data_IF_508834078672
#
_entry.id   IF_508834078672
#
_cell.length_a   1.000
_cell.length_b   1.000
_cell.length_c   1.000
_cell.angle_alpha   90.00
_cell.angle_beta   90.00
_cell.angle_gamma   90.00
#
_symmetry.space_group_name_H-M   'P 1'
#
loop_
_entity.id
_entity.type
_entity.pdbx_description
1 polymer ?
#
# COMPACT_ATOMS: atom_id res chain seq x y z
N UNK A 1 -5.20 -35.10 5.54
CA UNK A 1 -4.80 -36.25 5.58
C UNK A 1 -5.53 -37.57 5.22
N UNK A 2 -6.80 -37.28 6.18
CA UNK A 2 -7.61 -38.56 5.87
C UNK A 2 -8.39 -38.54 4.75
N UNK A 3 -9.33 -37.40 4.21
CA UNK A 3 -9.72 -37.56 3.01
C UNK A 3 -9.02 -38.43 2.15
N UNK A 4 -7.71 -38.06 2.00
CA UNK A 4 -6.91 -38.62 0.87
C UNK A 4 -6.43 -39.87 0.77
N UNK A 5 -6.47 -40.50 2.07
CA UNK A 5 -6.31 -41.81 2.58
C UNK A 5 -7.44 -42.56 2.11
N UNK A 6 -8.65 -42.25 2.52
CA UNK A 6 -10.16 -42.79 1.99
C UNK A 6 -10.09 -42.58 0.39
N UNK A 7 -9.72 -42.02 -0.46
CA UNK A 7 -10.03 -41.73 -1.97
C UNK A 7 -8.74 -42.45 -2.25
N UNK A 8 -7.69 -42.92 -2.44
CA UNK A 8 -6.44 -43.95 -2.18
C UNK A 8 -7.05 -45.63 -1.98
N UNK A 9 -7.53 -45.88 -0.90
CA UNK A 9 -8.22 -47.11 -0.34
C UNK A 9 -9.22 -46.99 -1.73
N UNK A 10 -10.24 -46.36 -1.88
CA UNK A 10 -11.28 -46.45 -2.72
C UNK A 10 -11.04 -46.72 -4.20
N UNK A 11 -9.60 -46.07 -5.02
CA UNK A 11 -8.72 -46.13 -5.61
C UNK A 11 -8.33 -47.86 -6.41
N UNK A 12 -7.95 -48.35 -5.05
CA UNK A 12 -7.34 -49.39 -5.01
C UNK A 12 -9.07 -50.59 -5.13
N UNK A 13 -10.26 -50.18 -4.24
CA UNK A 13 -11.53 -51.04 -4.55
C UNK A 13 -11.76 -50.65 -5.93
N UNK A 14 -11.46 -49.83 -6.96
CA UNK A 14 -11.79 -49.95 -8.06
C UNK A 14 -10.78 -50.94 -8.71
N UNK A 15 -9.37 -50.95 -8.79
CA UNK A 15 -8.88 -51.89 -9.17
C UNK A 15 -8.85 -53.29 -9.01
N UNK A 16 -9.29 -53.77 -7.69
CA UNK A 16 -10.04 -55.21 -7.19
C UNK A 16 -10.87 -55.43 -7.80
N UNK A 17 -12.44 -54.52 -7.91
CA UNK A 17 -13.45 -55.15 -8.75
C UNK A 17 -13.25 -54.70 -10.46
N UNK A 18 -12.45 -54.37 -10.77
CA UNK A 18 -11.65 -54.53 -12.43
C UNK A 18 -11.38 -55.98 -12.53
N UNK A 19 -10.54 -55.92 -11.49
CA UNK A 19 -9.62 -57.48 -12.35
C UNK A 19 -10.98 -58.85 -11.45
N UNK A 20 -11.74 -58.49 -10.79
CA UNK A 20 -13.11 -58.97 -10.94
C UNK A 20 -14.27 -59.51 -12.08
N UNK A 21 -14.21 -58.56 -12.60
CA UNK A 21 -15.01 -57.89 -13.92
C UNK A 21 -13.89 -58.79 -15.10
N UNK A 22 -12.99 -58.73 -15.01
CA UNK A 22 -11.75 -59.18 -15.91
C UNK A 22 -11.86 -60.97 -15.94
N UNK A 23 -11.82 -61.31 -14.83
CA UNK A 23 -12.23 -62.64 -14.18
C UNK A 23 -13.42 -63.23 -14.43
N UNK A 24 -14.81 -62.50 -14.28
CA UNK A 24 -15.69 -63.12 -14.89
C UNK A 24 -15.81 -63.18 -16.47
N UNK A 25 -15.28 -62.03 -17.17
CA UNK A 25 -15.43 -62.06 -18.42
C UNK A 25 -14.95 -62.93 -19.17
N UNK A 26 -13.91 -63.26 -18.80
CA UNK A 26 -12.56 -64.35 -19.26
C UNK A 26 -13.69 -65.82 -19.11
N UNK A 27 -13.88 -66.43 -18.17
CA UNK A 27 -14.84 -66.88 -17.89
C UNK A 27 -16.41 -67.14 -18.19
N UNK A 28 -16.68 -65.81 -18.82
CA UNK A 28 -18.01 -65.98 -19.85
C UNK A 28 -17.69 -66.46 -20.57
N UNK A 29 -16.53 -65.65 -21.42
CA UNK A 29 -15.93 -66.05 -22.81
C UNK A 29 -15.28 -67.62 -23.07
N UNK A 30 -14.90 -68.41 -22.01
CA UNK A 30 -15.08 -69.88 -21.90
C UNK A 30 -15.81 -70.50 -22.33
N UNK A 31 -16.97 -70.28 -21.31
CA UNK A 31 -18.06 -70.77 -21.38
C UNK A 31 -19.03 -70.78 -22.56
N UNK A 32 -19.00 -69.39 -23.66
CA UNK A 32 -19.42 -69.24 -24.94
C UNK A 32 -18.91 -69.80 -26.08
N UNK A 33 -17.47 -70.38 -26.01
CA UNK A 33 -16.51 -71.07 -26.58
C UNK A 33 -16.72 -72.09 -26.58
N UNK A 34 -17.43 -72.88 -25.80
CA UNK A 34 -17.60 -73.91 -25.76
C UNK A 34 -19.33 -74.61 -26.69
N UNK A 35 -19.08 -75.24 -27.24
CA UNK A 35 -20.48 -76.29 -28.05
C UNK A 35 -21.67 -76.32 -26.93
N UNK A 36 -22.78 -75.92 -27.41
CA UNK A 36 -24.03 -76.00 -26.58
C UNK A 36 -24.24 -77.38 -26.11
N UNK A 37 -23.98 -78.00 -26.31
CA UNK A 37 -23.96 -79.70 -25.59
C UNK A 37 -23.53 -80.10 -24.99
N UNK A 38 -22.05 -79.36 -24.57
CA UNK A 38 -20.78 -79.30 -23.43
C UNK A 38 -21.16 -78.75 -22.13
N UNK A 39 -22.01 -77.93 -22.24
CA UNK A 39 -22.33 -77.02 -20.94
C UNK A 39 -24.04 -76.66 -21.02
N UNK A 40 -24.17 -76.81 -19.40
CA UNK A 40 -25.34 -76.45 -19.42
C UNK A 40 -26.10 -75.41 -19.14
N UNK A 41 -27.47 -74.86 -19.36
CA UNK A 41 -27.90 -73.49 -19.48
C UNK A 41 -27.71 -73.20 -18.26
N UNK A 42 -28.17 -73.74 -17.52
CA UNK A 42 -27.57 -73.17 -15.89
C UNK A 42 -26.30 -72.99 -15.52
N UNK A 43 -25.73 -73.02 -16.03
CA UNK A 43 -23.91 -73.06 -16.09
C UNK A 43 -23.79 -71.54 -17.00
N UNK A 44 -24.04 -71.47 -18.25
CA UNK A 44 -24.36 -70.06 -18.61
C UNK A 44 -24.81 -68.88 -17.95
N UNK A 45 -26.17 -69.33 -17.14
CA UNK A 45 -27.00 -68.06 -16.85
C UNK A 45 -26.10 -67.62 -15.28
N UNK A 46 -24.97 -68.69 -14.77
CA UNK A 46 -24.46 -68.67 -13.52
C UNK A 46 -23.36 -67.44 -13.79
N UNK A 47 -22.76 -67.87 -15.36
CA UNK A 47 -21.35 -67.43 -15.19
C UNK A 47 -21.29 -65.91 -16.35
N UNK A 48 -23.34 -65.55 -17.00
CA UNK A 48 -23.62 -64.25 -17.07
C UNK A 48 -24.25 -63.62 -16.13
N UNK A 49 -24.45 -63.88 -15.30
CA UNK A 49 -24.93 -63.58 -13.63
C UNK A 49 -23.63 -63.03 -13.40
N UNK A 50 -22.75 -63.89 -13.04
CA UNK A 50 -21.78 -63.31 -12.39
C UNK A 50 -20.42 -62.16 -13.11
N UNK A 51 -20.73 -61.97 -14.10
CA UNK A 51 -20.41 -60.71 -14.90
C UNK A 51 -21.39 -59.30 -14.83
N UNK A 52 -22.77 -59.88 -15.03
CA UNK A 52 -23.59 -58.55 -14.32
C UNK A 52 -23.09 -57.79 -13.12
N UNK A 53 -23.20 -59.04 -11.73
CA UNK A 53 -22.45 -58.74 -10.77
C UNK A 53 -21.84 -57.83 -10.17
N UNK A 54 -20.26 -58.65 -11.09
CA UNK A 54 -19.07 -57.54 -11.42
C UNK A 54 -19.14 -56.07 -11.79
N UNK A 55 -19.80 -55.87 -12.99
CA UNK A 55 -20.02 -54.71 -13.15
C UNK A 55 -20.48 -53.70 -12.20
N UNK A 56 -21.67 -54.58 -11.89
CA UNK A 56 -22.53 -53.52 -10.91
C UNK A 56 -21.46 -53.25 -9.52
N UNK A 57 -20.63 -54.75 -8.89
CA UNK A 57 -19.65 -53.90 -8.36
C UNK A 57 -18.41 -53.09 -8.47
N UNK A 58 -18.06 -52.51 -9.79
CA UNK A 58 -17.08 -51.91 -10.17
C UNK A 58 -17.86 -50.44 -10.45
N UNK A 59 -19.09 -50.46 -11.11
CA UNK A 59 -19.75 -49.66 -10.61
C UNK A 59 -19.83 -48.34 -9.17
N UNK A 60 -20.45 -49.51 -8.17
CA UNK A 60 -20.61 -49.08 -7.19
C UNK A 60 -18.79 -48.42 -6.18
N UNK A 61 -18.42 -49.31 -6.80
CA UNK A 61 -16.76 -48.55 -6.16
C UNK A 61 -16.21 -47.65 -7.28
N UNK A 62 -16.52 -47.45 -8.01
CA UNK A 62 -16.39 -45.63 -9.05
C UNK A 62 -17.19 -44.72 -8.32
N UNK A 63 -18.37 -44.95 -7.85
CA UNK A 63 -19.36 -44.11 -7.08
C UNK A 63 -18.80 -43.71 -6.18
N UNK A 64 -18.24 -44.89 -5.14
CA UNK A 64 -17.69 -44.42 -3.91
C UNK A 64 -16.43 -43.51 -3.80
N UNK A 65 -16.06 -43.73 -4.94
CA UNK A 65 -14.69 -42.85 -5.07
C UNK A 65 -14.59 -41.24 -5.67
N UNK A 66 -16.17 -41.58 -6.31
CA UNK A 66 -16.62 -39.97 -7.10
C UNK A 66 -16.49 -39.48 -5.77
N UNK A 67 -17.36 -39.77 -4.52
CA UNK A 67 -17.77 -39.69 -3.74
C UNK A 67 -16.64 -38.66 -2.50
N UNK A 68 -15.64 -39.48 -2.69
CA UNK A 68 -14.55 -38.94 -1.80
C UNK A 68 -13.81 -38.21 -2.86
N UNK A 69 -13.77 -38.05 -3.84
CA UNK A 69 -13.29 -36.83 -4.87
C UNK A 69 -13.84 -35.73 -4.50
N UNK A 70 -15.10 -35.78 -4.30
CA UNK A 70 -15.92 -34.60 -3.55
C UNK A 70 -15.51 -33.96 -2.26
N UNK A 71 -15.51 -35.21 -1.53
CA UNK A 71 -15.38 -34.66 0.15
C UNK A 71 -14.26 -33.97 -0.08
N UNK A 72 -12.78 -34.10 -0.90
CA UNK A 72 -11.37 -33.57 -0.72
C UNK A 72 -11.95 -32.18 -1.53
N UNK A 73 -12.61 -31.54 -2.41
CA UNK A 73 -12.64 -30.33 -2.47
C UNK A 73 -13.61 -29.56 -1.55
N UNK A 74 -15.13 -30.11 -1.22
CA UNK A 74 -15.29 -29.66 0.28
C UNK A 74 -14.34 -29.19 1.10
N UNK A 75 -13.88 -30.29 1.32
CA UNK A 75 -12.62 -30.26 2.15
C UNK A 75 -11.46 -28.73 2.22
N UNK A 76 -11.23 -28.58 0.69
CA UNK A 76 -10.22 -27.80 0.30
C UNK A 76 -11.11 -26.37 0.45
N UNK A 77 -12.41 -26.09 -0.38
CA UNK A 77 -13.25 -25.29 -0.28
C UNK A 77 -13.32 -24.87 1.46
N UNK A 78 -13.38 -25.38 2.62
CA UNK A 78 -14.24 -24.95 3.82
C UNK A 78 -12.57 -24.98 4.25
N UNK A 79 -11.10 -25.17 4.19
CA UNK A 79 -9.93 -24.90 4.32
C UNK A 79 -9.69 -22.86 3.47
N UNK A 80 -10.18 -22.81 2.39
CA UNK A 80 -10.15 -21.79 1.80
C UNK A 80 -11.06 -20.15 2.60
N UNK A 81 -12.23 -21.05 3.13
CA UNK A 81 -12.84 -20.54 3.21
C UNK A 81 -12.72 -19.97 5.30
N UNK A 82 -12.01 -20.89 6.06
CA UNK A 82 -11.30 -20.44 7.04
C UNK A 82 -10.13 -19.73 6.77
N UNK A 83 -9.15 -19.78 5.50
CA UNK A 83 -8.11 -18.69 5.83
C UNK A 83 -8.26 -17.19 5.26
N UNK A 84 -9.54 -17.07 4.50
CA UNK A 84 -10.25 -15.80 4.02
C UNK A 84 -11.02 -15.22 5.66
N UNK A 85 -11.24 -16.06 6.28
CA UNK A 85 -11.66 -15.35 7.81
C UNK A 85 -10.48 -15.01 8.57
N UNK A 86 -9.39 -15.37 8.49
CA UNK A 86 -8.28 -15.39 9.26
C UNK A 86 -7.64 -14.04 8.73
N UNK A 87 -7.39 -13.84 7.26
CA UNK A 87 -7.43 -12.37 6.70
C UNK A 87 -8.20 -11.06 6.67
N UNK A 88 -9.46 -11.76 7.14
CA UNK A 88 -10.24 -10.62 7.11
C UNK A 88 -10.28 -10.05 8.84
N UNK A 89 -9.97 -11.07 9.87
CA UNK A 89 -9.23 -10.66 11.28
C UNK A 89 -8.31 -10.20 11.49
N UNK A 90 -7.10 -10.19 10.32
CA UNK A 90 -5.92 -10.05 10.51
C UNK A 90 -6.14 -8.60 9.65
N UNK A 91 -7.23 -7.97 9.16
CA UNK A 91 -7.26 -6.33 8.33
C UNK A 91 -7.87 -5.71 9.51
N UNK A 92 -9.02 -6.40 10.24
CA UNK A 92 -9.15 -6.05 11.54
C UNK A 92 -8.87 -5.22 12.58
N UNK A 93 -7.55 -6.53 13.09
CA UNK A 93 -6.65 -5.84 13.72
C UNK A 93 -5.80 -4.86 13.38
N UNK A 94 -5.00 -5.01 11.98
CA UNK A 94 -4.39 -4.21 12.07
C UNK A 94 -5.25 -2.66 11.67
N UNK A 95 -6.21 -2.40 11.42
CA UNK A 95 -7.19 -1.11 11.65
C UNK A 95 -7.13 -0.49 12.78
N UNK A 96 -7.54 -1.43 14.17
CA UNK A 96 -7.37 -1.38 15.00
C UNK A 96 -5.83 -0.85 15.61
N UNK A 97 -5.12 -1.49 15.37
CA UNK A 97 -3.78 -0.97 15.44
C UNK A 97 -3.04 0.71 14.96
N UNK A 98 -3.71 1.02 13.75
CA UNK A 98 -3.80 1.96 13.19
C UNK A 98 -4.59 2.79 13.91
N UNK A 99 -5.65 2.81 14.27
CA UNK A 99 -6.08 3.90 14.98
C UNK A 99 -5.75 3.82 17.02
N UNK A 100 -5.23 3.00 17.32
CA UNK A 100 -4.25 3.14 18.78
C UNK A 100 -2.92 3.98 17.68
N UNK A 101 -2.51 3.56 17.04
CA UNK A 101 -1.57 4.54 16.48
C UNK A 101 -1.66 5.88 16.33
N UNK A 102 -2.63 6.17 16.02
CA UNK A 102 -3.67 7.70 15.60
C UNK A 102 -4.07 8.47 17.14
N UNK A 103 -3.90 7.95 18.34
CA UNK A 103 -4.09 8.68 19.70
C UNK A 103 -2.93 8.94 20.25
N UNK A 104 -1.67 8.51 19.33
CA UNK A 104 -0.34 9.34 19.37
C UNK A 104 -0.06 10.45 18.33
N UNK A 105 0.15 11.76 18.70
CA UNK A 105 0.62 12.56 17.27
C UNK A 105 2.16 12.93 17.58
N UNK A 106 3.19 12.73 16.81
CA UNK A 106 4.40 12.68 17.03
C UNK A 106 4.91 13.88 16.22
N UNK A 107 6.00 14.82 16.19
CA UNK A 107 6.16 16.27 15.93
C UNK A 107 6.64 15.54 14.13
N UNK A 108 6.37 16.24 13.25
CA UNK A 108 6.95 15.70 11.83
C UNK A 108 8.64 16.14 11.74
N UNK A 109 8.41 17.04 12.04
CA UNK A 109 10.19 17.81 12.12
C UNK A 109 10.59 18.11 13.73
N UNK A 110 12.08 18.12 14.01
CA UNK A 110 12.62 18.92 14.89
C UNK A 110 12.89 20.27 14.65
N UNK A 111 12.10 20.66 15.46
CA UNK A 111 11.69 21.91 16.46
C UNK A 111 11.81 22.72 17.44
N UNK A 112 11.05 23.99 17.60
CA UNK A 112 10.65 24.48 18.58
C UNK A 112 9.18 24.44 18.93
N UNK A 113 8.67 24.34 19.70
CA UNK A 113 6.77 24.45 19.59
C UNK A 113 6.50 26.13 19.62
N UNK A 114 5.61 26.58 18.60
CA UNK A 114 4.93 27.67 18.87
C UNK A 114 3.76 28.19 19.53
N UNK A 115 2.59 28.10 19.10
CA UNK A 115 1.51 28.27 20.01
C UNK A 115 1.18 26.84 20.14
N UNK A 116 0.52 26.21 21.37
CA UNK A 116 -0.39 25.54 21.71
C UNK A 116 -1.73 25.95 21.95
N UNK A 117 -2.44 25.49 21.18
CA UNK A 117 -3.90 25.94 20.93
C UNK A 117 -4.45 25.21 21.47
N UNK A 118 -4.31 23.74 22.05
CA UNK A 118 -5.36 22.88 22.48
C UNK A 118 -4.98 22.56 24.30
N UNK A 119 -5.90 22.03 24.94
CA UNK A 119 -5.71 21.98 25.89
C UNK A 119 -6.39 20.78 26.40
N UNK A 120 -5.69 20.42 27.77
CA UNK A 120 -6.62 18.68 28.06
C UNK A 120 -7.46 18.84 28.54
N UNK A 121 -8.45 17.61 28.11
CA UNK A 121 -10.24 17.67 28.34
C UNK A 121 -11.07 17.90 26.95
N UNK A 122 -9.77 18.61 26.02
CA UNK A 122 -10.55 19.43 24.43
C UNK A 122 -11.06 18.25 23.40
N UNK A 123 -12.47 18.75 23.27
CA UNK A 123 -12.83 17.21 21.89
C UNK A 123 -12.01 18.42 20.89
N UNK A 124 -11.39 17.76 20.23
CA UNK A 124 -10.73 17.74 19.06
C UNK A 124 -11.25 16.85 17.71
N UNK A 125 -11.53 17.28 16.44
CA UNK A 125 -11.87 17.13 15.40
C UNK A 125 -11.09 16.80 14.25
N UNK A 126 -11.25 16.21 13.38
CA UNK A 126 -10.33 16.13 11.81
C UNK A 126 -10.04 17.44 11.30
N UNK A 127 -8.64 17.68 11.54
CA UNK A 127 -8.68 19.15 10.64
C UNK A 127 -8.44 19.96 11.83
N UNK A 128 -8.56 19.86 13.11
CA UNK A 128 -8.02 21.17 14.00
C UNK A 128 -6.35 21.21 14.28
N UNK A 129 -5.94 22.43 14.27
CA UNK A 129 -4.66 22.68 14.76
C UNK A 129 -4.54 22.27 16.31
N UNK A 130 -3.81 21.87 16.51
CA UNK A 130 -3.23 21.50 17.61
C UNK A 130 -2.53 22.51 18.34
N UNK A 131 -0.97 22.41 17.63
CA UNK A 131 0.28 23.66 17.58
C UNK A 131 0.83 23.12 16.16
N UNK A 132 1.60 24.47 16.21
CA UNK A 132 2.25 24.74 15.36
C UNK A 132 4.19 23.77 15.76
N UNK A 133 4.90 23.71 14.85
CA UNK A 133 6.19 22.99 15.24
C UNK A 133 6.97 24.11 14.26
N UNK A 134 8.03 25.04 14.98
CA UNK A 134 8.99 25.73 14.24
C UNK A 134 10.35 25.27 13.77
N UNK A 135 10.65 24.80 12.55
CA UNK A 135 12.40 23.66 12.65
C UNK A 135 13.48 24.88 12.53
N UNK A 136 14.02 23.97 13.20
CA UNK A 136 15.53 24.53 13.47
C UNK A 136 16.15 25.46 12.09
N UNK A 137 15.72 24.84 11.31
CA UNK A 137 16.90 25.41 10.00
C UNK A 137 15.97 26.70 9.67
N UNK A 138 16.61 28.06 9.17
CA UNK A 138 16.57 29.26 9.31
C UNK A 138 17.10 30.11 7.94
N UNK A 139 16.27 30.73 7.24
CA UNK A 139 16.72 31.09 6.08
C UNK A 139 15.81 32.61 6.14
N UNK A 140 16.07 33.56 4.74
CA UNK A 140 15.23 35.10 4.48
C UNK A 140 14.66 34.64 3.46
N UNK A 141 13.49 35.34 3.18
CA UNK A 141 13.48 35.52 1.84
C UNK A 141 13.20 37.05 1.41
N UNK A 142 14.32 37.39 0.68
CA UNK A 142 14.08 39.08 0.17
C UNK A 142 13.83 39.32 -0.77
N UNK A 143 12.85 40.22 -0.99
CA UNK A 143 12.03 40.48 -2.26
C UNK A 143 12.88 41.40 -2.99
N UNK A 144 13.60 41.03 -3.92
CA UNK A 144 14.51 41.89 -4.96
C UNK A 144 13.80 42.64 -6.08
N UNK A 145 14.00 43.87 -6.40
CA UNK A 145 13.70 44.33 -7.44
C UNK A 145 14.11 44.00 -8.99
N UNK A 146 13.25 43.56 -10.00
CA UNK A 146 13.46 42.82 -10.90
C UNK A 146 14.47 43.63 -11.85
N UNK A 147 14.71 45.33 -11.59
CA UNK A 147 15.80 45.99 -11.80
C UNK A 147 17.11 45.40 -11.57
N UNK A 148 17.36 44.92 -10.85
CA UNK A 148 18.09 45.08 -9.64
C UNK A 148 19.16 43.26 -9.99
N UNK A 149 17.81 42.81 -10.70
CA UNK A 149 18.24 41.07 -10.53
C UNK A 149 19.33 40.52 -11.14
N UNK A 150 19.50 41.62 -12.18
CA UNK A 150 20.12 41.21 -13.44
C UNK A 150 21.81 40.77 -13.01
N UNK A 151 22.11 41.00 -12.06
CA UNK A 151 23.67 40.59 -11.13
C UNK A 151 23.36 39.53 -9.87
N UNK A 152 22.07 38.89 -9.62
CA UNK A 152 21.93 38.14 -8.83
C UNK A 152 22.16 36.70 -8.97
N UNK A 153 22.84 35.84 -8.86
CA UNK A 153 23.18 34.27 -8.98
C UNK A 153 23.13 33.56 -7.37
N UNK A 154 22.63 32.43 -8.19
CA UNK A 154 22.92 31.33 -7.08
C UNK A 154 24.22 31.29 -6.42
N UNK A 155 24.55 31.31 -5.01
CA UNK A 155 25.45 31.13 -4.60
C UNK A 155 26.16 31.98 -4.19
N UNK A 156 25.83 33.60 -4.55
CA UNK A 156 26.73 34.64 -4.65
C UNK A 156 26.37 34.76 -2.61
N UNK A 157 27.97 35.42 -1.91
CA UNK A 157 27.18 35.66 -0.63
C UNK A 157 26.76 36.90 -0.32
N UNK A 158 26.07 37.17 0.58
CA UNK A 158 24.63 37.48 1.56
C UNK A 158 25.20 38.32 3.01
N UNK A 159 24.95 39.39 3.03
CA UNK A 159 24.95 39.53 4.34
C UNK A 159 23.64 40.27 4.69
N UNK A 160 22.98 39.52 5.65
CA UNK A 160 21.85 39.67 6.81
C UNK A 160 21.58 40.39 7.79
N UNK A 161 21.28 41.75 7.85
CA UNK A 161 21.57 42.32 9.63
C UNK A 161 19.83 42.04 9.60
N UNK A 162 19.66 41.87 10.74
CA UNK A 162 18.64 41.62 11.15
C UNK A 162 18.07 42.39 12.45
N UNK A 163 16.98 43.42 12.68
CA UNK A 163 16.80 44.18 13.30
C UNK A 163 16.32 44.17 14.92
N UNK A 164 15.63 43.03 14.83
CA UNK A 164 15.55 42.54 16.40
C UNK A 164 16.84 42.32 17.55
N UNK A 165 17.90 41.98 16.39
CA UNK A 165 18.97 41.85 17.02
C UNK A 165 20.23 43.07 17.15
N UNK A 166 19.59 44.59 17.14
CA UNK A 166 20.25 45.67 17.04
C UNK A 166 21.08 45.49 15.50
N UNK A 167 20.77 45.23 14.31
CA UNK A 167 21.24 45.36 13.69
C UNK A 167 22.20 44.10 13.39
N UNK A 168 22.61 43.16 13.87
CA UNK A 168 23.67 42.23 13.70
C UNK A 168 23.48 41.17 12.43
N UNK A 169 24.56 41.43 12.10
CA UNK A 169 24.91 41.08 10.62
C UNK A 169 25.17 39.25 10.78
N UNK A 170 24.65 39.00 9.75
CA UNK A 170 24.73 36.98 9.17
C UNK A 170 24.86 36.98 8.43
N UNK A 171 25.83 36.36 8.25
CA UNK A 171 26.79 35.62 6.31
C UNK A 171 25.44 34.34 5.67
N UNK A 172 25.16 34.67 5.04
CA UNK A 172 24.28 33.79 3.77
C UNK A 172 24.59 33.59 2.69
N UNK A 173 24.07 32.52 1.82
CA UNK A 173 24.31 32.60 0.53
C UNK A 173 23.19 32.39 -0.40
N UNK A 174 22.87 33.11 -1.31
CA UNK A 174 21.65 32.92 -2.11
C UNK A 174 21.80 31.18 -2.42
N UNK A 175 20.44 30.49 -2.30
CA UNK A 175 20.40 29.14 -2.08
C UNK A 175 19.09 29.45 -3.38
N UNK A 176 18.07 30.09 -3.69
CA UNK A 176 17.32 30.29 -4.68
C UNK A 176 16.75 31.16 -5.18
N UNK A 177 16.13 31.50 -6.64
CA UNK A 177 15.37 32.60 -6.89
C UNK A 177 14.34 31.76 -7.38
N UNK A 178 13.39 32.70 -6.87
CA UNK A 178 11.91 32.40 -7.85
C UNK A 178 11.62 32.60 -9.29
N UNK A 179 11.09 31.49 -9.35
CA UNK A 179 10.69 31.63 -10.84
C UNK A 179 9.69 32.14 -11.81
N UNK A 180 9.26 33.17 -10.52
CA UNK A 180 8.07 34.48 -10.90
C UNK A 180 8.54 35.26 -10.05
N UNK A 181 7.37 36.62 -10.25
CA UNK A 181 7.39 37.93 -9.52
C UNK A 181 6.21 37.34 -8.60
N UNK A 182 6.64 37.63 -7.54
CA UNK A 182 5.39 37.79 -6.14
C UNK A 182 3.92 38.27 -6.81
N UNK A 183 3.64 39.16 -7.69
CA UNK A 183 2.65 39.51 -7.93
C UNK A 183 1.77 38.18 -8.73
N UNK A 184 2.55 37.31 -9.84
CA UNK A 184 1.92 35.68 -9.95
C UNK A 184 1.61 34.90 -9.03
N UNK A 185 2.06 34.95 -7.95
CA UNK A 185 1.09 34.21 -6.58
C UNK A 185 0.22 34.41 -5.65
N UNK A 186 0.32 35.64 -6.31
CA UNK A 186 -1.05 36.67 -5.18
C UNK A 186 -2.40 35.93 -5.97
N UNK A 187 -3.22 35.68 -4.90
CA UNK A 187 -4.43 35.16 -4.49
C UNK A 187 -5.38 36.15 -5.72
N UNK A 188 -5.21 38.06 -5.36
CA UNK A 188 -5.68 38.76 -6.26
C UNK A 188 -4.91 39.19 -7.08
N UNK A 189 -4.84 39.03 -8.08
CA UNK A 189 -4.38 39.24 -9.43
C UNK A 189 -4.83 41.08 -9.64
N UNK A 190 -3.44 42.18 -9.90
CA UNK A 190 -4.07 43.38 -10.06
C UNK A 190 -4.65 43.23 -11.25
N UNK A 191 -6.07 43.26 -11.56
CA UNK A 191 -6.57 43.64 -13.25
C UNK A 191 -6.10 45.79 -13.37
N UNK A 192 -5.36 45.23 -14.32
CA UNK A 192 -4.99 46.48 -15.22
C UNK A 192 -5.95 47.44 -16.20
N UNK A 193 -7.01 46.76 -16.01
CA UNK A 193 -8.69 46.58 -16.87
C UNK A 193 -8.98 48.04 -17.29
N UNK A 194 -7.78 49.41 -16.69
CA UNK A 194 -8.59 50.70 -17.13
C UNK A 194 -7.73 51.61 -18.14
N UNK A 195 -6.96 51.25 -18.80
CA UNK A 195 -6.12 51.60 -19.84
C UNK A 195 -5.35 52.60 -19.85
N UNK A 196 -4.70 52.73 -18.65
CA UNK A 196 -3.67 53.30 -18.59
C UNK A 196 -2.43 52.26 -17.50
N UNK A 197 -1.24 51.68 -18.79
CA UNK A 197 -0.81 51.33 -18.23
C UNK A 197 0.38 51.30 -17.11
N UNK A 198 0.34 51.73 -15.93
CA UNK A 198 1.64 52.46 -15.28
C UNK A 198 2.65 50.84 -14.81
N UNK A 199 4.01 51.14 -15.25
CA UNK A 199 5.01 49.92 -15.13
C UNK A 199 5.43 50.07 -13.98
N UNK A 200 4.50 49.24 -12.98
CA UNK A 200 5.05 48.88 -11.53
C UNK A 200 6.18 47.70 -11.10
N UNK A 201 7.10 48.67 -10.96
CA UNK A 201 8.54 47.47 -10.82
C UNK A 201 8.25 46.23 -10.02
N UNK A 202 8.13 45.21 -10.51
CA UNK A 202 7.93 43.85 -9.65
C UNK A 202 9.11 43.24 -8.91
N UNK A 203 8.40 42.13 -7.93
CA UNK A 203 9.95 41.78 -6.98
C UNK A 203 10.08 40.49 -7.30
N UNK A 204 10.86 39.86 -6.90
CA UNK A 204 11.25 38.36 -7.23
C UNK A 204 11.88 38.17 -6.29
N UNK A 205 11.46 36.90 -5.30
CA UNK A 205 11.87 36.63 -4.01
C UNK A 205 12.99 35.38 -3.80
N UNK A 206 14.37 35.99 -2.93
CA UNK A 206 15.47 35.24 -3.61
C UNK A 206 15.75 34.98 -1.68
N UNK A 207 15.97 33.45 -1.93
CA UNK A 207 15.93 32.59 -0.55
C UNK A 207 17.62 32.83 -0.45
N UNK A 208 17.71 32.83 0.92
CA UNK A 208 18.93 33.18 1.38
C UNK A 208 18.84 32.60 2.38
N UNK A 209 20.00 31.13 2.58
CA UNK A 209 20.90 29.83 3.83
C UNK A 209 21.24 31.00 5.06
N UNK A 210 21.19 30.81 6.13
CA UNK A 210 22.52 31.28 6.48
C UNK A 210 23.93 29.97 6.87
N UNK A 211 25.17 30.60 7.03
CA UNK A 211 26.06 29.94 7.00
C UNK A 211 26.29 28.95 8.42
N UNK A 212 26.48 27.82 8.30
CA UNK A 212 26.78 27.28 10.04
C UNK A 212 27.58 27.64 10.86
N UNK A 213 27.44 27.56 12.12
CA UNK A 213 28.23 28.01 13.44
C UNK A 213 28.22 29.67 13.61
N UNK A 214 27.28 30.28 13.68
CA UNK A 214 27.13 31.67 13.67
C UNK A 214 26.91 31.87 15.20
N UNK A 215 27.62 32.67 15.81
CA UNK A 215 26.46 33.34 16.59
C UNK A 215 25.32 34.02 16.70
N UNK A 216 24.29 33.01 18.03
CA UNK A 216 23.05 34.13 18.19
C UNK A 216 22.12 33.25 16.86
N UNK A 217 22.70 32.58 15.99
CA UNK A 217 21.65 32.23 14.76
C UNK A 217 20.31 31.46 15.38
N UNK A 218 20.28 30.70 16.64
CA UNK A 218 19.26 30.51 17.28
C UNK A 218 18.19 31.27 17.92
N UNK A 219 18.66 32.80 17.47
CA UNK A 219 17.58 33.68 18.30
C UNK A 219 16.96 33.98 17.22
N UNK A 220 17.10 33.26 16.15
CA UNK A 220 16.13 33.76 14.78
C UNK A 220 15.06 33.44 14.80
N UNK A 221 13.72 34.07 14.91
CA UNK A 221 12.55 33.74 14.75
C UNK A 221 11.66 33.78 13.38
N UNK A 222 10.82 33.00 12.92
CA UNK A 222 10.24 33.61 11.79
C UNK A 222 9.50 34.88 12.10
N UNK A 223 9.23 35.73 10.97
CA UNK A 223 8.63 37.10 11.08
C UNK A 223 9.61 37.92 11.51
N UNK A 224 10.92 38.44 11.86
CA UNK A 224 11.53 38.92 12.28
C UNK A 224 12.02 40.03 10.30
N UNK A 225 11.99 40.91 10.71
CA UNK A 225 12.49 42.21 9.70
C UNK A 225 14.27 42.06 9.69
N UNK A 226 14.31 42.00 8.13
CA UNK A 226 15.96 41.68 7.64
C UNK A 226 16.25 42.76 6.87
N UNK A 227 17.66 43.37 7.19
CA UNK A 227 17.89 44.27 5.73
C UNK A 227 19.27 43.40 4.80
N UNK A 228 18.95 42.62 3.64
CA UNK A 228 19.85 41.85 3.07
C UNK A 228 20.51 42.77 1.54
N UNK A 229 21.97 42.82 2.59
CA UNK A 229 22.60 43.11 1.20
C UNK A 229 23.57 42.10 0.22
N UNK A 230 23.52 42.01 -1.02
CA UNK A 230 23.52 40.42 -1.71
C UNK A 230 25.16 40.62 -2.63
N UNK A 231 26.59 40.90 -2.46
CA UNK A 231 27.64 41.28 -3.53
C UNK A 231 27.02 40.45 -4.65
N UNK A 232 26.97 41.70 -5.10
CA UNK A 232 27.29 41.56 -6.95
C UNK A 232 28.74 41.57 -7.41
N UNK A 233 28.95 41.16 -8.23
CA UNK A 233 30.61 41.13 -8.92
C UNK A 233 30.39 42.05 -10.06
#
# INVERSE_FOLDING_TARGET
ASALAVSKANQAAIDNARAQLDRARREWQRIQAVSTDAVSQSSRDAAQTAVKQAEAGLKQAQEQYAVAQQNIINTGVGREGAQAGIANAQALLDLAKQDLGHTVIYAPASGKLGEVSVKQGQLVSAGTQLMSVVPLERWVVANIKETDMANVKIGQTASVAIDALGGKAFSGKVAEISPATASEFSLIKADSGTGNFVKIAQRIAVKIVFDAGQQDLERLAPGMSAEVNIATK
#
